data_IF_321072635302
#
_entry.id   IF_321072635302
#
_cell.length_a   1.000
_cell.length_b   1.000
_cell.length_c   1.000
_cell.angle_alpha   90.00
_cell.angle_beta   90.00
_cell.angle_gamma   90.00
#
_symmetry.space_group_name_H-M   'P 1'
#
loop_
_entity.id
_entity.type
_entity.pdbx_description
1 polymer ?
#
# COMPACT_ATOMS: atom_id res chain seq x y z
N UNK A 1 -1.95 -3.43 -9.94
CA UNK A 1 -3.07 -2.77 -10.69
C UNK A 1 -3.50 -2.23 -9.41
N UNK A 2 -3.31 -1.58 -9.00
CA UNK A 2 -3.38 -1.11 -7.42
C UNK A 2 -5.29 -1.16 -7.22
N UNK A 3 -5.78 -1.89 -7.01
CA UNK A 3 -7.48 -2.05 -6.27
C UNK A 3 -7.20 -0.40 -5.52
N UNK A 4 -8.83 0.20 -5.39
CA UNK A 4 -9.10 1.27 -5.03
C UNK A 4 -9.52 0.61 -3.43
N UNK A 5 -7.93 1.22 -2.14
CA UNK A 5 -7.92 1.40 -1.14
C UNK A 5 -9.23 1.92 -0.27
N UNK A 6 -9.91 2.60 -0.68
CA UNK A 6 -10.48 3.78 -0.20
C UNK A 6 -11.56 3.07 1.06
N UNK A 7 -12.13 1.58 0.85
CA UNK A 7 -13.04 0.95 1.23
C UNK A 7 -12.63 0.25 2.61
N UNK A 8 -11.39 0.06 2.43
CA UNK A 8 -10.48 -0.68 3.73
C UNK A 8 -9.87 -0.08 4.66
N UNK A 9 -9.31 1.15 4.51
CA UNK A 9 -9.54 1.85 5.49
C UNK A 9 -10.07 3.38 6.33
N UNK A 10 -11.23 2.72 6.39
CA UNK A 10 -11.78 3.78 7.11
C UNK A 10 -12.23 3.68 8.85
N UNK A 11 -11.59 1.92 8.56
CA UNK A 11 -12.09 1.31 10.32
C UNK A 11 -10.94 0.91 10.68
N UNK A 12 -9.83 0.89 10.31
CA UNK A 12 -7.69 0.33 10.75
C UNK A 12 -7.24 0.83 11.08
N UNK A 13 -7.16 1.56 12.70
CA UNK A 13 -6.33 2.20 13.44
C UNK A 13 -4.96 1.52 13.07
N UNK A 14 -4.78 0.37 12.76
CA UNK A 14 -3.62 -0.20 12.21
C UNK A 14 -3.67 -0.69 10.86
N UNK A 15 -2.76 -0.12 9.85
CA UNK A 15 -3.42 0.13 8.62
C UNK A 15 -2.47 -0.74 7.45
N UNK A 16 -2.79 -2.26 7.78
CA UNK A 16 -2.07 -3.43 7.84
C UNK A 16 -3.36 -3.58 6.53
N UNK A 17 -2.94 -3.37 4.63
CA UNK A 17 -3.81 -3.77 3.98
C UNK A 17 -3.48 -5.07 3.62
N UNK A 18 -4.53 -6.30 3.51
CA UNK A 18 -4.90 -7.49 2.84
C UNK A 18 -6.08 -7.22 1.85
N UNK A 19 -6.06 -8.12 0.68
CA UNK A 19 -7.69 -7.64 0.25
C UNK A 19 -8.69 -8.90 0.51
N UNK A 20 -9.46 -8.48 0.98
CA UNK A 20 -10.30 -9.81 1.62
C UNK A 20 -11.68 -9.99 1.00
N UNK A 21 -11.93 -8.95 0.16
CA UNK A 21 -13.06 -8.84 -1.06
C UNK A 21 -13.74 -7.33 -1.31
N UNK A 22 -14.25 -7.70 -2.32
CA UNK A 22 -14.65 -6.42 -2.89
C UNK A 22 -14.41 -6.13 -4.44
N UNK A 23 -15.20 -5.46 -5.21
CA UNK A 23 -14.90 -5.32 -6.91
C UNK A 23 -13.61 -4.54 -7.15
N UNK A 24 -13.26 -4.61 -8.25
CA UNK A 24 -12.17 -3.92 -8.70
C UNK A 24 -12.69 -1.98 -9.08
N UNK A 25 -11.99 -1.45 -8.17
CA UNK A 25 -11.95 0.02 -8.00
C UNK A 25 -11.36 0.81 -8.86
N UNK A 26 -10.24 0.06 -9.64
CA UNK A 26 -9.81 0.64 -10.53
C UNK A 26 -7.95 0.74 -10.46
N UNK A 27 -6.91 1.23 -10.63
CA UNK A 27 -5.58 1.64 -10.74
C UNK A 27 -5.39 2.51 -9.61
N UNK A 28 -4.45 2.15 -8.97
CA UNK A 28 -4.31 3.63 -7.69
C UNK A 28 -2.32 3.71 -7.37
N UNK A 29 -1.83 4.72 -8.25
CA UNK A 29 0.09 4.93 -7.75
C UNK A 29 -0.01 5.24 -6.55
N UNK A 30 0.66 4.55 -5.95
CA UNK A 30 1.84 5.15 -4.48
C UNK A 30 2.87 4.94 -4.75
N UNK A 31 3.57 5.30 -3.42
CA UNK A 31 4.99 5.96 -3.19
C UNK A 31 5.72 4.40 -2.39
N UNK A 32 6.09 3.80 -2.52
CA UNK A 32 7.02 2.58 -1.70
C UNK A 32 7.96 3.16 -1.03
N UNK A 33 7.95 3.09 0.64
CA UNK A 33 8.96 4.64 1.33
C UNK A 33 10.27 3.43 2.17
N UNK A 34 9.98 2.12 2.58
CA UNK A 34 10.41 1.56 3.34
C UNK A 34 9.63 -0.34 3.06
N UNK A 35 10.19 -1.12 3.95
CA UNK A 35 9.70 -2.51 4.60
C UNK A 35 10.40 -2.74 6.03
N UNK A 36 9.30 -4.22 6.01
CA UNK A 36 9.81 -4.55 7.31
C UNK A 36 9.13 -5.83 7.21
N UNK A 37 9.04 -6.30 8.43
CA UNK A 37 8.12 -7.62 9.07
C UNK A 37 7.53 -7.16 10.42
N UNK A 38 6.37 -7.52 10.65
CA UNK A 38 5.58 -7.99 11.81
C UNK A 38 4.56 -8.70 12.31
N UNK A 39 5.18 -9.78 13.09
CA UNK A 39 4.46 -11.01 13.34
C UNK A 39 4.54 -12.34 12.50
N UNK A 40 5.11 -12.58 12.20
CA UNK A 40 6.20 -12.98 10.74
C UNK A 40 5.93 -12.89 9.92
N UNK A 41 4.78 -11.55 9.33
CA UNK A 41 4.12 -11.26 7.99
C UNK A 41 5.00 -10.04 7.62
N UNK A 42 5.85 -10.01 6.10
CA UNK A 42 6.68 -9.26 5.83
C UNK A 42 5.31 -8.19 4.51
N UNK A 43 6.11 -6.77 4.92
CA UNK A 43 5.38 -5.87 4.44
C UNK A 43 6.06 -4.68 3.67
N UNK A 44 5.36 -4.08 2.61
CA UNK A 44 5.96 -2.42 2.05
C UNK A 44 5.21 -1.00 2.93
N UNK A 45 5.95 -0.64 3.35
CA UNK A 45 5.69 0.69 4.16
C UNK A 45 5.24 1.67 2.65
N UNK A 46 3.98 2.00 2.30
CA UNK A 46 3.30 2.80 1.70
C UNK A 46 3.04 3.95 2.18
N UNK A 47 3.69 5.85 1.26
CA UNK A 47 3.02 6.65 1.68
C UNK A 47 1.85 6.92 0.36
N UNK A 48 0.63 7.45 0.70
CA UNK A 48 -0.83 7.65 0.28
C UNK A 48 -0.79 9.09 -0.22
N UNK A 49 -1.31 9.17 -1.21
CA UNK A 49 -1.96 10.45 -1.51
C UNK A 49 -3.39 11.19 -1.05
N UNK A 50 -4.00 10.56 -0.36
CA UNK A 50 -5.41 10.68 0.05
C UNK A 50 -5.79 11.11 1.70
N UNK A 51 -4.90 12.66 1.38
CA UNK A 51 -4.95 13.31 3.03
C UNK A 51 -4.26 12.43 4.25
N UNK A 52 -3.53 12.55 5.10
CA UNK A 52 -3.05 12.76 6.35
C UNK A 52 -3.74 11.92 7.26
N UNK A 53 -4.98 12.04 7.32
CA UNK A 53 -6.53 11.45 7.95
C UNK A 53 -6.70 10.20 7.57
N UNK A 54 -5.79 9.84 6.36
CA UNK A 54 -5.55 7.69 5.70
C UNK A 54 -4.94 7.07 6.75
N UNK A 55 -5.12 5.93 6.89
CA UNK A 55 -4.84 4.93 8.29
C UNK A 55 -3.87 6.09 8.59
N UNK A 56 -2.16 5.60 9.28
CA UNK A 56 -1.58 5.69 9.76
C UNK A 56 -0.59 7.06 9.21
N UNK A 57 -1.05 8.19 9.54
CA UNK A 57 -0.95 9.55 8.89
C UNK A 57 -0.54 9.87 7.63
N UNK A 58 -1.65 8.95 6.68
CA UNK A 58 -1.23 9.34 4.95
C UNK A 58 -0.47 7.93 4.88
N UNK A 59 -0.38 6.79 5.68
CA UNK A 59 0.81 5.63 5.51
C UNK A 59 -0.49 4.42 5.52
N UNK A 60 0.33 3.27 5.07
CA UNK A 60 -0.30 1.94 5.10
C UNK A 60 1.06 0.84 4.72
N UNK A 61 0.48 0.19 5.52
CA UNK A 61 1.42 -1.76 5.23
C UNK A 61 0.44 -2.34 4.52
N UNK A 62 1.25 -3.20 3.53
CA UNK A 62 0.65 -3.87 2.59
C UNK A 62 1.70 -5.06 2.62
N UNK A 63 1.03 -6.30 2.39
CA UNK A 63 1.84 -7.61 2.34
C UNK A 63 2.58 -7.92 1.27
N UNK A 64 3.82 -7.94 1.76
CA UNK A 64 5.20 -8.18 0.30
C UNK A 64 5.29 -9.55 0.34
N UNK A 65 6.13 -9.86 -0.75
CA UNK A 65 6.43 -11.36 -1.37
C UNK A 65 5.85 -12.03 -1.96
N UNK A 66 4.49 -11.96 -2.19
CA UNK A 66 3.25 -12.81 -3.01
C UNK A 66 2.71 -11.55 -4.15
N UNK A 67 3.16 -10.52 -4.44
CA UNK A 67 2.77 -9.46 -5.13
C UNK A 67 0.78 -9.19 -4.87
N UNK A 68 0.72 -8.95 -3.64
CA UNK A 68 -0.53 -8.37 -3.03
C UNK A 68 -0.81 -7.23 -4.01
N UNK A 69 -2.22 -7.20 -4.58
CA UNK A 69 -2.57 -6.61 -5.17
C UNK A 69 -1.79 -6.22 -6.48
N UNK A 70 -1.09 -6.67 -6.51
CA UNK A 70 -0.17 -5.96 -7.99
C UNK A 70 0.93 -5.18 -7.77
N UNK A 71 1.37 -5.03 -6.39
CA UNK A 71 1.88 -3.89 -6.11
C UNK A 71 3.52 -4.07 -6.54
N UNK A 72 3.45 -5.15 -6.89
CA UNK A 72 5.15 -5.49 -6.83
C UNK A 72 5.26 -5.56 -8.93
N UNK A 73 4.35 -5.74 -9.20
CA UNK A 73 3.93 -5.69 -11.12
C UNK A 73 4.90 -4.52 -11.67
N UNK A 74 4.59 -3.19 -11.21
CA UNK A 74 5.13 -1.79 -12.09
C UNK A 74 5.57 -0.98 -10.83
N UNK A 75 7.06 -1.31 -10.48
CA UNK A 75 7.74 -0.90 -10.07
C UNK A 75 8.76 0.12 -10.92
N UNK A 76 8.68 1.23 -11.10
CA UNK A 76 9.48 2.58 -11.62
C UNK A 76 10.10 3.39 -10.89
N UNK A 77 11.91 2.95 -10.69
CA UNK A 77 12.08 3.91 -10.50
C UNK A 77 13.14 5.31 -11.78
N UNK A 78 13.55 6.29 -10.49
CA UNK A 78 14.76 7.04 -11.80
C UNK A 78 15.79 7.78 -10.52
N UNK A 79 16.57 7.78 -11.38
CA UNK A 79 18.55 8.40 -10.61
C UNK A 79 18.04 9.60 -11.26
N UNK A 80 18.62 11.02 -10.35
CA UNK A 80 18.65 12.25 -10.77
C UNK A 80 20.30 12.46 -11.12
N UNK A 81 20.50 12.67 -11.92
CA UNK A 81 21.59 13.31 -12.69
C UNK A 81 22.02 14.42 -11.59
N UNK A 82 23.06 14.18 -10.72
CA UNK A 82 23.70 15.20 -10.20
C UNK A 82 25.07 15.81 -10.66
#
# INVERSE_FOLDING_TARGET
>A
MLYDFSFIASFVKEAFIQHVGGGEGGGHTVKIIGWGEENNVPYWLVANSWSIDFGENGHFRIARGYNECGIESRVIAGMMKV
#
